data_IF_026692968834
#
_entry.id   IF_026692968834
#
_cell.length_a   1.000
_cell.length_b   1.000
_cell.length_c   1.000
_cell.angle_alpha   90.00
_cell.angle_beta   90.00
_cell.angle_gamma   90.00
#
_symmetry.space_group_name_H-M   'P 1'
#
loop_
_entity.id
_entity.type
_entity.pdbx_description
1 polymer ?
#
# COMPACT_ATOMS: atom_id res chain seq x y z
N UNK A 1 42.51 41.22 61.00
CA UNK A 1 42.79 42.85 62.17
C UNK A 1 43.08 43.09 60.04
N UNK A 2 42.43 44.24 60.03
CA UNK A 2 42.43 45.05 58.76
C UNK A 2 42.97 45.15 57.33
N UNK A 3 42.62 45.98 56.60
CA UNK A 3 42.77 46.62 55.67
C UNK A 3 43.90 46.22 54.02
N UNK A 4 43.43 46.49 53.17
CA UNK A 4 43.37 47.38 52.50
C UNK A 4 44.15 47.87 51.38
N UNK A 5 44.03 47.83 50.11
CA UNK A 5 44.79 49.02 48.97
C UNK A 5 46.25 48.53 48.54
N UNK A 6 46.78 48.76 47.74
CA UNK A 6 46.38 49.47 46.17
C UNK A 6 47.29 49.24 45.38
N UNK A 7 47.30 49.18 44.07
CA UNK A 7 46.98 49.55 43.06
C UNK A 7 49.14 50.01 42.55
N UNK A 8 49.04 49.69 41.36
CA UNK A 8 50.17 49.89 39.71
C UNK A 8 51.43 50.29 39.71
N UNK A 9 51.92 49.28 39.22
CA UNK A 9 52.96 49.97 38.04
C UNK A 9 53.44 49.00 37.14
N UNK A 10 52.98 49.67 35.97
CA UNK A 10 53.92 49.15 34.64
C UNK A 10 55.31 49.22 34.31
N UNK A 11 56.04 48.35 34.19
CA UNK A 11 56.94 47.76 33.95
C UNK A 11 57.30 46.64 32.69
N UNK A 12 57.08 47.76 31.05
CA UNK A 12 57.14 47.20 29.69
C UNK A 12 58.97 46.69 29.94
N UNK A 13 59.02 45.31 29.60
CA UNK A 13 60.69 45.00 29.75
C UNK A 13 60.08 44.01 28.17
N UNK A 14 60.36 44.65 27.59
CA UNK A 14 60.41 43.77 25.89
C UNK A 14 61.93 42.93 25.54
N UNK A 15 61.29 41.59 25.78
CA UNK A 15 61.81 40.56 25.65
C UNK A 15 61.66 39.41 24.81
N UNK A 16 62.21 40.05 23.59
CA UNK A 16 62.36 39.35 22.06
C UNK A 16 62.61 37.82 22.79
N UNK A 17 62.10 36.60 22.36
CA UNK A 17 62.21 35.47 22.96
C UNK A 17 61.82 34.65 22.01
N UNK A 18 62.18 34.31 20.70
CA UNK A 18 61.96 33.24 19.65
C UNK A 18 61.49 32.18 19.76
N UNK A 19 60.02 31.81 20.59
CA UNK A 19 59.20 30.81 20.54
C UNK A 19 59.10 29.77 19.32
N UNK A 20 59.58 28.60 19.60
CA UNK A 20 59.14 27.10 18.20
C UNK A 20 57.46 27.63 17.97
N UNK A 21 56.97 27.95 16.77
CA UNK A 21 55.38 27.63 16.48
C UNK A 21 55.84 26.06 16.97
N UNK A 22 55.21 26.05 18.09
CA UNK A 22 54.31 24.33 18.59
C UNK A 22 53.01 24.68 17.66
N UNK A 23 53.09 23.77 16.53
CA UNK A 23 51.74 23.49 15.56
C UNK A 23 50.82 22.71 16.64
N UNK A 24 49.47 23.54 17.24
CA UNK A 24 48.55 22.63 17.34
C UNK A 24 48.12 22.24 16.66
N UNK A 25 48.45 21.15 16.40
CA UNK A 25 47.82 19.89 15.32
C UNK A 25 46.17 20.00 15.80
N UNK A 26 45.17 20.73 15.78
CA UNK A 26 43.48 20.69 16.50
C UNK A 26 43.08 18.98 15.83
N UNK A 27 43.38 17.75 16.03
CA UNK A 27 43.01 16.52 15.59
C UNK A 27 41.34 17.08 15.67
N UNK A 28 40.93 17.30 14.65
CA UNK A 28 39.75 17.78 14.51
C UNK A 28 38.99 16.27 15.06
N UNK A 29 38.66 15.46 15.38
CA UNK A 29 37.95 14.38 15.06
C UNK A 29 36.71 14.19 14.37
N UNK A 30 37.43 13.60 12.99
CA UNK A 30 36.07 13.97 11.90
C UNK A 30 35.15 12.41 13.15
N UNK A 31 34.16 12.78 13.85
CA UNK A 31 33.20 12.02 14.17
C UNK A 31 32.85 10.95 12.55
N UNK A 32 32.93 9.50 12.73
CA UNK A 32 32.64 8.45 12.32
C UNK A 32 31.00 8.92 12.23
N UNK A 33 30.69 8.86 10.74
CA UNK A 33 28.69 8.90 10.48
C UNK A 33 28.45 7.75 11.40
N UNK A 34 27.63 8.08 12.31
CA UNK A 34 26.52 7.17 13.34
C UNK A 34 26.04 5.96 12.50
N UNK A 35 26.74 4.80 12.34
CA UNK A 35 26.03 3.70 12.20
C UNK A 35 24.64 3.84 11.78
N UNK A 36 23.54 3.81 10.62
CA UNK A 36 22.43 3.86 10.85
C UNK A 36 21.45 3.20 11.75
N UNK A 37 20.46 3.50 12.34
CA UNK A 37 20.14 3.01 13.46
C UNK A 37 19.60 1.46 13.27
N UNK A 38 20.04 0.22 14.03
CA UNK A 38 20.07 -0.79 13.85
C UNK A 38 18.47 -1.01 14.04
N UNK A 39 17.55 -1.19 13.17
CA UNK A 39 15.99 -1.63 13.04
C UNK A 39 16.01 -2.88 13.85
N UNK A 40 15.39 -2.24 15.15
CA UNK A 40 14.82 -2.97 15.89
C UNK A 40 13.47 -3.34 15.62
N UNK A 41 13.33 -4.53 14.67
CA UNK A 41 12.15 -5.18 14.26
C UNK A 41 11.38 -5.56 15.80
N UNK A 42 10.91 -4.77 16.73
CA UNK A 42 9.84 -5.22 17.83
C UNK A 42 9.16 -5.77 16.97
N UNK A 43 8.94 -7.75 17.38
CA UNK A 43 8.11 -8.27 16.49
C UNK A 43 6.75 -8.20 16.81
N UNK A 44 6.01 -7.43 16.00
CA UNK A 44 4.97 -6.92 16.16
C UNK A 44 4.08 -8.12 16.62
N UNK A 45 3.39 -8.02 17.76
CA UNK A 45 2.92 -9.93 18.06
C UNK A 45 1.25 -9.27 17.23
N UNK A 46 1.46 -10.57 16.19
CA UNK A 46 0.58 -10.55 14.68
C UNK A 46 -0.47 -11.30 15.72
N UNK A 47 -1.89 -11.14 15.58
CA UNK A 47 -2.84 -11.58 16.24
C UNK A 47 -3.49 -12.99 15.63
N UNK A 48 -3.53 -13.96 16.51
CA UNK A 48 -3.95 -15.09 16.24
C UNK A 48 -5.37 -15.52 16.30
N UNK A 49 -6.01 -16.54 15.81
CA UNK A 49 -7.24 -17.87 16.29
C UNK A 49 -8.61 -16.30 15.68
N UNK A 50 -9.70 -16.87 16.86
CA UNK A 50 -10.61 -15.69 16.43
C UNK A 50 -10.84 -14.57 16.69
N UNK A 51 -10.73 -14.10 15.84
CA UNK A 51 -11.44 -12.68 16.05
C UNK A 51 -12.85 -11.70 15.42
N UNK A 52 -13.32 -10.88 16.25
CA UNK A 52 -14.41 -10.65 15.51
C UNK A 52 -14.63 -10.01 14.33
N UNK A 53 -13.32 -9.07 14.02
CA UNK A 53 -13.43 -8.65 12.78
C UNK A 53 -13.79 -7.29 12.81
N UNK A 54 -13.76 -6.11 12.04
CA UNK A 54 -14.73 -5.08 12.25
C UNK A 54 -15.79 -5.34 12.38
N UNK A 55 -17.12 -4.72 12.86
CA UNK A 55 -18.97 -4.52 12.77
C UNK A 55 -19.27 -3.90 11.19
N UNK A 56 -20.14 -4.00 11.49
CA UNK A 56 -20.41 -3.08 9.96
C UNK A 56 -20.44 -2.11 10.10
N UNK A 57 -20.66 -1.26 8.57
CA UNK A 57 -20.80 -0.11 8.75
C UNK A 57 -22.57 0.41 8.33
N UNK A 58 -23.49 1.03 8.53
CA UNK A 58 -24.78 0.82 8.42
C UNK A 58 -24.74 2.03 7.37
N UNK A 59 -26.09 1.83 6.30
CA UNK A 59 -25.81 3.22 5.27
C UNK A 59 -27.22 3.30 5.16
N UNK A 60 -28.14 4.08 5.80
CA UNK A 60 -29.69 4.16 5.85
C UNK A 60 -30.52 5.24 5.15
N UNK A 61 -31.43 4.79 4.39
CA UNK A 61 -32.44 5.99 4.10
C UNK A 61 -34.04 5.64 3.50
N UNK A 62 -34.60 5.61 4.98
CA UNK A 62 -35.96 5.54 4.93
C UNK A 62 -35.80 3.83 5.49
N UNK A 63 -36.88 2.48 5.33
CA UNK A 63 -37.07 1.33 5.03
C UNK A 63 -35.40 0.63 4.43
N UNK A 64 -35.19 1.31 3.89
CA UNK A 64 -33.51 0.79 3.10
C UNK A 64 -32.06 0.60 3.61
N UNK A 65 -31.48 -0.58 3.59
CA UNK A 65 -30.30 -0.38 4.39
C UNK A 65 -29.22 -1.06 3.30
N UNK A 66 -27.88 -0.50 3.52
CA UNK A 66 -26.49 -1.07 3.36
C UNK A 66 -25.67 -1.10 4.09
N UNK A 67 -25.44 -2.53 4.11
CA UNK A 67 -24.44 -2.84 5.55
C UNK A 67 -22.73 -3.15 4.59
N UNK A 68 -21.96 -2.64 5.14
CA UNK A 68 -20.97 -2.70 4.31
C UNK A 68 -19.80 -3.01 5.42
N UNK A 69 -19.41 -4.10 5.11
CA UNK A 69 -18.06 -4.95 5.34
C UNK A 69 -16.84 -4.28 5.28
N UNK A 70 -15.96 -3.36 6.06
CA UNK A 70 -14.61 -2.55 6.09
C UNK A 70 -13.58 -3.64 5.67
N UNK A 71 -13.19 -3.94 4.58
CA UNK A 71 -11.72 -4.61 4.74
C UNK A 71 -10.60 -4.00 4.56
N UNK A 72 -9.56 -4.95 5.04
CA UNK A 72 -8.19 -4.50 5.03
C UNK A 72 -7.36 -5.70 4.23
N UNK A 73 -5.88 -4.57 3.27
CA UNK A 73 -5.12 -5.70 3.03
C UNK A 73 -3.81 -4.78 3.13
N UNK A 74 -2.96 -5.52 4.04
CA UNK A 74 -2.78 -7.29 4.48
C UNK A 74 -2.98 -7.47 5.59
N UNK A 75 -3.80 -8.54 5.88
CA UNK A 75 -4.14 -9.06 7.15
C UNK A 75 -3.27 -10.28 7.90
N UNK A 76 -3.08 -10.59 8.96
CA UNK A 76 -2.79 -12.27 9.58
C UNK A 76 -2.76 -12.89 8.95
N UNK A 77 -1.63 -13.60 8.91
CA UNK A 77 -2.05 -15.01 7.72
C UNK A 77 -2.59 -16.44 8.49
N UNK A 78 -2.85 -16.12 9.59
CA UNK A 78 -3.53 -17.01 10.30
C UNK A 78 -4.36 -16.49 11.07
N UNK A 79 -5.12 -15.53 10.57
CA UNK A 79 -6.67 -15.17 11.19
C UNK A 79 -7.49 -16.08 10.85
N UNK A 80 -8.07 -16.51 11.79
CA UNK A 80 -9.77 -16.78 11.91
C UNK A 80 -10.67 -16.11 12.26
N UNK A 81 -11.93 -15.86 11.47
CA UNK A 81 -12.75 -14.46 11.43
C UNK A 81 -13.66 -15.02 11.60
N UNK A 82 -14.53 -14.07 12.98
CA UNK A 82 -15.88 -14.86 13.41
C UNK A 82 -16.71 -13.99 12.70
N UNK A 83 -17.41 -14.80 11.31
CA UNK A 83 -17.93 -14.32 10.40
C UNK A 83 -19.67 -14.14 10.88
N UNK A 84 -20.16 -14.45 12.29
CA UNK A 84 -21.42 -15.01 11.96
C UNK A 84 -22.53 -13.75 11.86
N UNK A 85 -22.11 -12.32 12.66
CA UNK A 85 -22.78 -11.20 11.88
C UNK A 85 -23.14 -11.19 10.26
N UNK A 86 -21.65 -11.58 9.59
CA UNK A 86 -21.64 -11.31 8.23
C UNK A 86 -22.35 -12.10 7.45
N UNK A 87 -22.04 -13.41 8.17
CA UNK A 87 -22.83 -14.39 7.38
C UNK A 87 -24.87 -13.80 7.76
N UNK A 88 -25.06 -13.23 8.89
CA UNK A 88 -26.41 -13.71 9.21
C UNK A 88 -27.21 -12.55 8.42
N UNK A 89 -26.57 -11.23 8.31
CA UNK A 89 -26.78 -10.26 7.56
C UNK A 89 -26.97 -10.64 6.09
N UNK A 90 -25.81 -11.31 5.22
CA UNK A 90 -26.06 -11.33 4.09
C UNK A 90 -27.08 -12.24 3.70
N UNK A 91 -27.73 -13.42 4.69
CA UNK A 91 -28.50 -14.03 4.89
C UNK A 91 -30.10 -13.21 4.80
N UNK A 92 -29.65 -11.88 5.20
CA UNK A 92 -30.83 -11.16 5.50
C UNK A 92 -31.13 -9.91 4.51
N UNK A 93 -30.43 -10.44 3.03
CA UNK A 93 -29.70 -9.17 2.20
C UNK A 93 -30.40 -9.64 0.83
N UNK A 94 -30.86 -8.87 -0.36
CA UNK A 94 -31.64 -9.47 -1.17
C UNK A 94 -30.51 -9.15 -1.94
N UNK A 95 -29.41 -8.52 -2.21
CA UNK A 95 -28.48 -8.30 -3.00
C UNK A 95 -26.98 -8.11 -2.23
N UNK A 96 -25.59 -8.65 -2.85
CA UNK A 96 -24.40 -8.43 -2.35
C UNK A 96 -23.08 -7.44 -3.28
N UNK A 97 -23.10 -6.50 -3.10
CA UNK A 97 -22.28 -5.41 -3.95
C UNK A 97 -20.41 -6.19 -3.99
N UNK A 98 -20.07 -6.79 -4.48
CA UNK A 98 -18.42 -6.70 -4.77
C UNK A 98 -17.83 -5.39 -4.29
N UNK A 99 -16.55 -5.42 -3.89
CA UNK A 99 -15.75 -4.22 -3.74
C UNK A 99 -15.46 -3.81 -4.71
N UNK A 100 -15.29 -2.56 -5.31
CA UNK A 100 -14.84 -1.54 -6.80
C UNK A 100 -13.76 -2.22 -6.92
N UNK A 101 -13.55 -2.93 -8.14
CA UNK A 101 -12.14 -3.62 -8.88
C UNK A 101 -12.52 -2.57 -10.58
N UNK A 102 -11.24 -2.52 -11.29
CA UNK A 102 -10.79 -2.22 -11.89
C UNK A 102 -10.43 -3.36 -13.22
N UNK A 103 -11.10 -3.95 -14.05
CA UNK A 103 -10.54 -5.11 -14.51
C UNK A 103 -9.93 -4.14 -16.30
N UNK A 104 -9.01 -4.28 -16.24
CA UNK A 104 -8.36 -4.19 -17.80
C UNK A 104 -8.49 -5.57 -18.86
N UNK A 105 -9.09 -6.02 -19.53
CA UNK A 105 -9.58 -7.05 -20.74
C UNK A 105 -9.00 -6.60 -21.81
N UNK A 106 -8.05 -6.79 -22.00
CA UNK A 106 -7.63 -6.76 -23.56
C UNK A 106 -8.67 -7.52 -25.08
N UNK A 107 -9.24 -7.13 -25.65
CA UNK A 107 -10.01 -7.48 -26.70
C UNK A 107 -9.49 -8.59 -28.14
N UNK A 108 -8.96 -9.52 -27.38
CA UNK A 108 -8.63 -11.15 -28.19
C UNK A 108 -9.02 -11.97 -27.44
N UNK A 109 -9.89 -12.94 -28.05
CA UNK A 109 -10.15 -14.11 -27.80
C UNK A 109 -8.78 -15.16 -26.59
N UNK A 110 -9.53 -15.96 -26.27
CA UNK A 110 -8.38 -17.06 -25.72
C UNK A 110 -7.39 -17.32 -26.41
N UNK A 111 -7.16 -17.43 -27.79
CA UNK A 111 -6.29 -18.01 -28.65
C UNK A 111 -5.56 -16.60 -28.32
N UNK A 112 -6.00 -15.21 -28.93
CA UNK A 112 -5.51 -13.89 -28.74
C UNK A 112 -4.15 -14.08 -27.64
N UNK A 113 -4.82 -14.42 -26.78
CA UNK A 113 -4.45 -14.07 -25.04
C UNK A 113 -3.23 -14.50 -24.90
N UNK A 114 -3.20 -16.28 -25.62
CA UNK A 114 -2.16 -17.17 -25.41
C UNK A 114 -0.99 -16.53 -26.54
N UNK A 115 -1.29 -16.25 -27.74
CA UNK A 115 -0.26 -15.49 -28.50
C UNK A 115 0.38 -14.28 -27.70
N UNK A 116 -0.12 -13.73 -26.75
CA UNK A 116 0.63 -12.27 -26.49
C UNK A 116 1.42 -12.96 -25.41
N UNK A 117 1.41 -14.26 -25.11
CA UNK A 117 2.08 -14.73 -23.56
C UNK A 117 3.25 -14.47 -23.90
N UNK A 118 4.39 -14.75 -24.45
CA UNK A 118 5.05 -14.50 -24.93
C UNK A 118 5.88 -13.28 -24.94
N UNK A 119 5.55 -12.19 -25.53
CA UNK A 119 5.88 -11.05 -25.64
C UNK A 119 5.27 -10.17 -23.81
N UNK A 120 4.19 -10.68 -23.50
CA UNK A 120 4.31 -10.13 -22.10
C UNK A 120 4.84 -10.74 -21.02
N UNK A 121 5.50 -12.00 -21.37
CA UNK A 121 6.94 -12.54 -20.29
C UNK A 121 7.96 -11.59 -20.31
N UNK A 122 8.00 -11.61 -21.70
CA UNK A 122 9.31 -10.36 -22.17
C UNK A 122 9.49 -9.23 -21.49
N UNK A 123 8.60 -8.41 -21.51
CA UNK A 123 7.99 -7.24 -21.11
C UNK A 123 7.95 -7.27 -19.70
N UNK A 124 7.64 -8.68 -18.77
CA UNK A 124 8.27 -8.32 -17.19
C UNK A 124 9.63 -8.16 -17.18
N UNK A 125 11.03 -8.19 -18.21
CA UNK A 125 12.04 -8.34 -17.80
C UNK A 125 13.00 -7.35 -18.25
N UNK A 126 14.23 -6.97 -17.79
CA UNK A 126 14.87 -5.57 -18.12
C UNK A 126 14.99 -6.22 -20.17
N UNK A 127 15.04 -4.78 -20.35
CA UNK A 127 15.52 -5.02 -22.00
C UNK A 127 17.07 -5.73 -21.80
N UNK A 128 17.41 -6.45 -22.90
CA UNK A 128 18.92 -7.39 -23.24
C UNK A 128 19.03 -7.93 -22.15
N UNK A 129 18.50 -8.33 -21.17
CA UNK A 129 19.11 -9.37 -19.81
C UNK A 129 19.49 -9.08 -19.06
N UNK A 130 19.39 -7.30 -19.45
CA UNK A 130 20.42 -6.43 -17.85
C UNK A 130 19.55 -7.02 -16.56
N UNK A 131 20.40 -6.82 -15.29
CA UNK A 131 20.17 -6.93 -14.27
C UNK A 131 19.48 -5.67 -13.63
N UNK A 132 19.37 -6.24 -12.34
CA UNK A 132 18.51 -4.66 -11.60
C UNK A 132 19.71 -3.67 -11.38
N UNK A 133 21.02 -4.11 -10.93
CA UNK A 133 22.15 -3.88 -10.90
C UNK A 133 22.48 -2.51 -12.18
N UNK A 134 22.11 -3.17 -12.81
CA UNK A 134 22.84 -2.68 -14.38
C UNK A 134 21.68 -1.18 -14.49
N UNK A 135 20.69 -1.48 -13.91
CA UNK A 135 19.10 -0.28 -14.26
C UNK A 135 19.05 0.65 -13.01
N UNK A 136 19.23 0.31 -12.19
CA UNK A 136 18.92 0.80 -10.94
C UNK A 136 20.24 1.76 -10.25
N UNK A 137 20.05 2.95 -9.83
CA UNK A 137 20.89 3.58 -9.27
C UNK A 137 21.82 3.06 -8.59
N UNK A 138 22.84 3.21 -7.80
CA UNK A 138 23.98 2.54 -7.49
C UNK A 138 23.44 2.39 -5.53
N UNK A 139 22.86 3.77 -5.02
CA UNK A 139 22.60 3.40 -3.66
C UNK A 139 21.26 2.98 -3.47
N UNK A 140 20.44 2.51 -4.68
CA UNK A 140 19.31 2.12 -4.62
C UNK A 140 19.36 0.41 -4.68
N UNK A 141 20.63 0.23 -5.21
CA UNK A 141 20.67 -1.56 -5.57
C UNK A 141 21.20 -1.88 -4.52
N UNK A 142 22.00 -0.65 -3.60
CA UNK A 142 22.92 -1.48 -2.45
C UNK A 142 21.89 -1.60 -1.15
N UNK A 143 20.69 -0.54 -0.84
CA UNK A 143 19.12 -1.18 -0.46
C UNK A 143 18.57 -2.26 -0.42
N UNK A 144 18.73 -2.44 -2.05
CA UNK A 144 17.69 -3.65 -2.86
C UNK A 144 18.50 -4.82 -1.73
N UNK A 145 20.13 -4.75 -2.06
CA UNK A 145 20.40 -5.91 -1.56
C UNK A 145 20.50 -6.47 -0.68
N UNK A 146 20.21 -5.47 0.62
CA UNK A 146 20.03 -6.03 2.06
C UNK A 146 18.38 -6.44 2.18
N UNK A 147 17.33 -5.63 1.57
CA UNK A 147 16.34 -6.32 1.68
C UNK A 147 16.38 -7.74 1.30
N UNK A 148 16.79 -7.88 0.03
CA UNK A 148 16.53 -9.23 -0.84
C UNK A 148 17.43 -10.36 0.15
N UNK A 149 18.40 -10.08 0.50
CA UNK A 149 19.01 -10.97 1.81
C UNK A 149 18.40 -11.11 2.72
N UNK A 150 17.46 -10.37 3.47
CA UNK A 150 16.47 -10.59 4.39
C UNK A 150 15.36 -11.00 4.29
N UNK A 151 14.26 -10.99 2.84
CA UNK A 151 12.82 -11.40 2.57
C UNK A 151 12.92 -12.39 1.86
N UNK A 152 14.28 -12.23 0.78
CA UNK A 152 13.98 -13.09 -0.72
C UNK A 152 14.91 -14.06 -0.58
N UNK A 153 16.18 -14.13 0.35
CA UNK A 153 17.12 -14.96 0.25
C UNK A 153 17.97 -14.80 -1.16
N UNK A 154 18.05 -16.34 -1.68
CA UNK A 154 19.35 -16.34 -2.62
C UNK A 154 18.51 -16.29 -4.25
N UNK A 155 16.97 -15.85 -4.38
CA UNK A 155 16.65 -15.85 -5.79
C UNK A 155 17.32 -14.98 -6.77
N UNK A 156 17.96 -15.47 -7.86
CA UNK A 156 18.64 -15.11 -8.61
C UNK A 156 17.61 -14.63 -9.82
N UNK A 157 16.78 -15.23 -10.32
CA UNK A 157 15.36 -14.91 -11.22
C UNK A 157 14.81 -13.47 -10.91
N UNK A 158 14.39 -13.28 -9.50
CA UNK A 158 14.64 -11.63 -9.66
C UNK A 158 15.22 -10.57 -10.10
N UNK A 159 16.67 -10.72 -9.97
CA UNK A 159 17.48 -9.70 -10.63
C UNK A 159 17.21 -9.44 -12.44
N UNK A 160 16.81 -10.10 -12.67
CA UNK A 160 16.68 -10.15 -14.59
C UNK A 160 15.14 -8.99 -14.82
N UNK A 161 14.47 -9.47 -13.87
CA UNK A 161 12.40 -8.80 -13.95
C UNK A 161 12.82 -6.77 -13.87
N UNK A 162 11.79 -6.57 -14.09
CA UNK A 162 11.47 -5.07 -14.02
C UNK A 162 11.54 -4.66 -12.67
N UNK A 163 12.48 -3.44 -12.14
CA UNK A 163 12.14 -3.01 -10.93
C UNK A 163 10.98 -2.99 -10.46
N UNK A 164 9.87 -2.59 -11.30
CA UNK A 164 8.55 -2.53 -10.33
C UNK A 164 8.09 -4.03 -9.86
N UNK A 165 8.46 -5.15 -11.11
CA UNK A 165 8.00 -6.30 -11.00
C UNK A 165 9.01 -7.02 -9.78
N UNK A 166 10.14 -6.37 -9.46
CA UNK A 166 11.11 -7.20 -8.28
C UNK A 166 10.66 -6.44 -7.33
N UNK A 167 10.55 -5.48 -6.81
CA UNK A 167 10.06 -4.82 -5.56
C UNK A 167 8.40 -5.29 -5.43
N UNK A 168 7.62 -5.66 -6.32
CA UNK A 168 6.31 -6.28 -6.20
C UNK A 168 6.68 -7.45 -5.65
N UNK A 169 7.76 -8.46 -5.74
CA UNK A 169 7.89 -9.69 -5.06
C UNK A 169 8.66 -9.69 -3.64
N UNK A 170 9.30 -8.67 -3.89
CA UNK A 170 10.25 -8.51 -2.27
C UNK A 170 9.11 -7.65 -0.94
N UNK A 171 7.94 -7.46 -1.81
CA UNK A 171 6.74 -6.60 -0.98
C UNK A 171 5.89 -7.80 -0.92
N UNK A 172 6.18 -8.58 -1.44
CA UNK A 172 5.03 -9.86 -0.96
C UNK A 172 5.96 -10.93 -0.37
N UNK A 173 7.13 -10.87 0.02
CA UNK A 173 7.83 -11.88 0.70
C UNK A 173 8.70 -11.13 2.35
N UNK A 174 8.40 -9.35 2.15
CA UNK A 174 8.79 -9.02 3.33
C UNK A 174 6.83 -9.35 4.23
N UNK A 175 5.77 -9.43 3.45
CA UNK A 175 4.45 -9.39 4.35
C UNK A 175 4.36 -10.79 4.97
N UNK A 176 4.82 -11.97 4.24
CA UNK A 176 4.94 -13.31 4.39
C UNK A 176 6.13 -13.66 5.86
N UNK A 177 7.38 -13.24 5.49
CA UNK A 177 7.61 -12.76 6.80
C UNK A 177 7.51 -12.31 7.62
N UNK A 178 6.65 -11.48 7.79
CA UNK A 178 6.03 -10.66 8.57
C UNK A 178 4.56 -11.11 9.38
N UNK A 179 4.07 -12.24 9.13
CA UNK A 179 2.97 -13.24 9.34
C UNK A 179 1.62 -12.61 8.79
N UNK A 180 2.22 -11.68 7.67
CA UNK A 180 0.77 -10.80 6.84
C UNK A 180 0.80 -11.89 5.30
N UNK A 181 -0.75 -11.92 5.41
CA UNK A 181 -0.78 -12.49 3.80
C UNK A 181 -2.16 -11.18 3.30
N UNK A 182 -2.10 -11.21 1.67
CA UNK A 182 -2.95 -10.50 1.12
C UNK A 182 -3.89 -11.33 1.28
N UNK A 183 -4.81 -11.59 1.98
CA UNK A 183 -5.70 -12.52 2.70
C UNK A 183 -7.20 -12.73 1.53
N UNK A 184 -7.61 -13.67 1.21
CA UNK A 184 -8.66 -13.67 0.78
C UNK A 184 -9.71 -14.42 1.34
N UNK A 185 -9.49 -14.35 2.42
CA UNK A 185 -10.47 -15.30 3.35
C UNK A 185 -11.52 -14.31 3.73
N UNK A 186 -11.57 -13.23 3.29
CA UNK A 186 -12.94 -11.90 3.50
C UNK A 186 -13.77 -12.64 2.70
N UNK A 187 -13.25 -12.30 1.30
CA UNK A 187 -13.72 -12.34 0.16
C UNK A 187 -14.78 -14.07 -0.22
N UNK A 188 -14.18 -15.04 0.61
CA UNK A 188 -14.19 -16.38 0.73
C UNK A 188 -15.76 -16.57 1.54
N UNK A 189 -15.88 -16.27 2.37
CA UNK A 189 -16.61 -15.80 3.37
C UNK A 189 -17.82 -15.55 3.08
N UNK A 190 -17.90 -14.24 1.99
CA UNK A 190 -18.90 -13.47 2.11
C UNK A 190 -19.26 -14.29 0.59
N UNK A 191 -18.60 -14.85 -0.42
CA UNK A 191 -18.91 -15.71 -1.06
C UNK A 191 -19.77 -16.97 -1.07
N UNK A 192 -19.05 -17.66 0.23
CA UNK A 192 -20.30 -18.73 0.79
C UNK A 192 -21.65 -18.74 1.19
N UNK A 193 -21.17 -17.08 1.98
CA UNK A 193 -22.92 -16.63 2.80
C UNK A 193 -23.61 -16.39 1.83
N UNK A 194 -23.13 -15.48 0.19
CA UNK A 194 -24.27 -15.27 -0.70
C UNK A 194 -24.50 -16.59 -1.34
N UNK A 195 -24.09 -17.46 -1.54
CA UNK A 195 -24.29 -19.14 -2.14
C UNK A 195 -25.55 -19.90 -1.24
N UNK A 196 -25.21 -19.66 0.54
CA UNK A 196 -26.07 -19.99 1.13
C UNK A 196 -27.36 -19.38 1.20
N UNK A 197 -27.52 -18.00 0.65
CA UNK A 197 -28.58 -17.22 0.87
C UNK A 197 -29.63 -16.91 -0.57
N UNK A 198 -28.63 -17.86 -1.69
CA UNK A 198 -28.84 -18.30 -3.14
C UNK A 198 -29.03 -17.14 -3.50
N UNK A 199 -28.14 -15.94 -3.12
CA UNK A 199 -27.72 -14.62 -3.82
C UNK A 199 -26.27 -14.71 -4.69
N UNK A 200 -26.32 -14.11 -6.05
CA UNK A 200 -25.61 -13.85 -7.16
C UNK A 200 -24.46 -12.65 -6.60
N UNK A 201 -23.31 -12.75 -5.92
CA UNK A 201 -22.46 -11.67 -5.93
C UNK A 201 -22.71 -10.36 -7.41
N UNK A 202 -23.30 -9.30 -7.34
CA UNK A 202 -23.26 -8.01 -7.86
C UNK A 202 -21.74 -7.68 -8.41
N UNK A 203 -21.07 -7.95 -9.61
CA UNK A 203 -20.02 -7.17 -10.14
C UNK A 203 -19.97 -5.69 -9.78
N UNK A 204 -19.04 -4.84 -9.38
CA UNK A 204 -18.77 -3.77 -9.42
C UNK A 204 -17.93 -3.33 -10.62
N UNK A 205 -17.34 -4.20 -11.16
CA UNK A 205 -16.12 -4.08 -11.86
C UNK A 205 -16.25 -3.02 -12.77
N UNK A 206 -14.93 -1.73 -13.04
CA UNK A 206 -15.16 -0.40 -14.34
C UNK A 206 -14.46 -1.83 -15.07
N UNK A 207 -14.72 -2.35 -16.25
CA UNK A 207 -14.14 -2.79 -17.31
C UNK A 207 -13.13 -1.45 -18.08
N UNK A 208 -12.38 -1.55 -18.10
CA UNK A 208 -11.33 -1.12 -19.37
C UNK A 208 -11.29 -1.71 -20.39
N UNK A 209 -11.23 -1.52 -22.00
CA UNK A 209 -10.88 -2.09 -22.24
C UNK A 209 -9.50 -1.29 -23.55
N UNK A 210 -8.47 -2.32 -24.09
CA UNK A 210 -7.56 -1.97 -24.48
C UNK A 210 -7.55 -2.45 -26.12
N UNK A 211 -7.76 -1.20 -26.68
CA UNK A 211 -8.00 -1.71 -28.49
C UNK A 211 -7.06 -1.98 -28.93
N UNK A 212 -5.84 -2.16 -28.72
CA UNK A 212 -4.50 -2.79 -29.24
C UNK A 212 -3.76 -2.77 -28.61
N UNK A 213 -3.92 -4.28 -27.72
CA UNK A 213 -3.09 -4.76 -26.55
C UNK A 213 -1.59 -5.39 -27.21
N UNK A 214 -1.04 -5.41 -28.78
CA UNK A 214 0.40 -5.83 -28.72
C UNK A 214 0.76 -4.41 -28.45
N UNK A 215 0.13 -3.18 -28.93
CA UNK A 215 0.83 -1.78 -28.81
C UNK A 215 0.75 -1.46 -27.79
N UNK A 216 0.38 -1.98 -26.73
CA UNK A 216 0.11 -1.56 -25.19
C UNK A 216 1.21 -2.08 -24.73
N UNK A 217 1.67 -3.39 -24.80
CA UNK A 217 2.81 -4.24 -24.24
C UNK A 217 4.11 -3.59 -25.01
N UNK A 218 4.16 -3.27 -26.10
CA UNK A 218 5.23 -2.50 -26.89
C UNK A 218 5.84 -1.41 -26.31
N UNK A 219 4.75 -0.51 -25.83
CA UNK A 219 4.58 0.73 -25.06
C UNK A 219 4.76 0.87 -23.75
N UNK A 220 4.69 0.09 -23.26
CA UNK A 220 4.68 -0.77 -21.57
C UNK A 220 6.19 -1.02 -21.57
N UNK A 221 6.83 -1.67 -22.56
CA UNK A 221 8.24 -2.39 -22.16
C UNK A 221 8.82 -1.14 -23.16
N UNK A 222 8.77 -0.46 -23.49
CA UNK A 222 9.88 0.94 -24.25
C UNK A 222 9.52 1.96 -23.11
N UNK A 223 9.59 1.93 -21.85
CA UNK A 223 9.57 3.09 -20.57
C UNK A 223 8.08 3.86 -20.58
N UNK A 224 6.89 3.20 -21.12
CA UNK A 224 5.86 3.41 -20.85
C UNK A 224 5.38 3.97 -19.37
N UNK A 225 6.20 3.98 -18.52
CA UNK A 225 6.36 3.85 -16.29
C UNK A 225 7.51 4.00 -16.69
N UNK A 226 7.41 4.84 -15.05
CA UNK A 226 9.20 5.26 -14.29
C UNK A 226 8.80 4.10 -13.08
N UNK A 227 9.45 2.67 -13.61
CA UNK A 227 9.65 1.59 -12.92
C UNK A 227 10.81 1.70 -11.44
N UNK A 228 11.73 2.64 -11.69
CA UNK A 228 12.55 3.22 -10.66
C UNK A 228 12.04 3.94 -9.81
N UNK A 229 11.26 5.20 -9.86
CA UNK A 229 10.37 5.98 -8.53
C UNK A 229 8.89 4.46 -7.87
N UNK A 230 8.53 3.95 -8.85
CA UNK A 230 7.50 2.76 -8.18
C UNK A 230 8.60 1.44 -7.32
N UNK A 231 9.67 1.18 -7.65
CA UNK A 231 10.56 0.88 -6.95
C UNK A 231 11.13 1.06 -5.62
N UNK A 232 12.05 2.66 -5.42
CA UNK A 232 12.14 2.74 -4.51
C UNK A 232 10.71 3.18 -4.08
N UNK A 233 9.39 3.96 -3.85
CA UNK A 233 8.38 3.71 -3.15
C UNK A 233 8.29 2.53 -2.07
N UNK A 234 8.71 1.21 -3.48
CA UNK A 234 7.96 -0.08 -2.41
C UNK A 234 8.74 -0.81 -1.67
N UNK A 235 10.66 -0.02 -1.78
CA UNK A 235 11.75 0.13 -0.99
C UNK A 235 11.61 0.51 0.33
N UNK A 236 11.14 1.32 0.10
CA UNK A 236 11.02 1.87 1.88
C UNK A 236 10.10 1.68 2.19
N UNK A 237 8.91 1.73 1.77
CA UNK A 237 7.56 0.72 2.36
C UNK A 237 7.94 -0.62 2.88
N UNK A 238 9.09 -1.17 2.72
CA UNK A 238 8.96 -2.72 2.95
C UNK A 238 10.20 -2.18 4.25
N UNK A 239 11.05 -1.13 4.13
CA UNK A 239 11.77 -0.61 4.96
C UNK A 239 11.15 0.04 6.32
N UNK A 240 10.33 1.11 6.30
CA UNK A 240 9.86 1.60 7.43
C UNK A 240 8.13 1.08 7.42
N UNK A 241 7.74 0.67 6.82
CA UNK A 241 6.02 0.84 7.36
C UNK A 241 5.74 -0.90 7.53
N UNK A 242 6.23 -1.55 7.58
CA UNK A 242 6.13 -3.36 7.78
C UNK A 242 5.62 -2.97 9.56
N UNK A 243 6.00 -2.22 10.35
CA UNK A 243 5.59 -2.25 11.74
C UNK A 243 3.95 -1.91 11.49
N UNK A 244 3.89 -0.70 10.92
CA UNK A 244 2.98 -0.26 10.93
C UNK A 244 1.55 -1.04 10.07
N UNK A 245 1.75 -1.46 9.16
CA UNK A 245 1.22 -2.86 8.54
C UNK A 245 0.57 -3.71 9.39
N UNK A 246 1.43 -4.28 10.29
CA UNK A 246 1.03 -5.43 11.00
C UNK A 246 0.06 -4.37 11.92
N UNK A 247 0.32 -3.18 13.05
CA UNK A 247 -0.76 -2.76 13.71
C UNK A 247 -2.11 -2.23 13.40
N UNK A 248 -1.65 -2.28 11.64
CA UNK A 248 -3.26 -2.26 11.09
C UNK A 248 -3.85 -2.92 11.04
N UNK A 249 -3.34 -4.28 10.55
CA UNK A 249 -3.65 -5.78 10.55
C UNK A 249 -4.65 -6.15 11.98
N UNK A 250 -3.97 -5.95 12.81
CA UNK A 250 -4.20 -6.09 14.38
C UNK A 250 -5.61 -5.39 14.94
N UNK A 251 -5.14 -4.00 14.31
CA UNK A 251 -6.10 -3.15 14.80
C UNK A 251 -8.14 -3.79 14.41
N UNK A 252 -7.71 -4.31 12.86
CA UNK A 252 -8.83 -4.53 11.73
C UNK A 252 -9.45 -6.18 12.49
N UNK A 253 -8.53 -6.98 13.04
CA UNK A 253 -9.02 -8.30 13.29
C UNK A 253 -9.55 -7.97 14.59
N UNK A 254 -9.61 -6.72 16.01
CA UNK A 254 -9.94 -6.79 17.00
C UNK A 254 -11.43 -5.22 16.49
N UNK A 255 -11.62 -4.92 15.68
CA UNK A 255 -12.20 -4.36 15.12
C UNK A 255 -11.82 -2.96 15.79
N UNK A 256 -10.74 -2.33 16.30
CA UNK A 256 -9.83 -1.04 16.03
C UNK A 256 -10.20 -0.42 15.49
N UNK A 257 -11.33 0.45 15.28
CA UNK A 257 -11.50 1.13 14.34
C UNK A 257 -11.23 2.77 14.17
N UNK A 258 -10.56 3.21 15.83
CA UNK A 258 -10.35 4.29 15.92
C UNK A 258 -8.73 3.92 15.47
N UNK A 259 -8.05 3.80 16.29
CA UNK A 259 -6.51 3.06 15.52
C UNK A 259 -6.79 3.08 14.03
N UNK A 260 -7.66 2.41 13.12
CA UNK A 260 -7.30 2.28 11.97
C UNK A 260 -7.23 3.53 11.51
N UNK A 261 -8.34 4.44 11.96
CA UNK A 261 -8.68 6.04 11.72
C UNK A 261 -6.84 7.00 11.76
N UNK A 262 -6.52 6.86 12.92
CA UNK A 262 -5.11 7.38 13.46
C UNK A 262 -4.35 7.26 12.40
N UNK A 263 -4.23 5.37 12.25
CA UNK A 263 -2.62 5.37 11.66
C UNK A 263 -2.67 5.48 10.05
N UNK A 264 -1.47 5.79 9.61
CA UNK A 264 -1.20 6.35 8.33
C UNK A 264 -2.51 5.10 7.25
N UNK A 265 -2.59 5.39 6.28
CA UNK A 265 -3.27 5.14 5.33
C UNK A 265 -2.49 4.58 4.06
N UNK A 266 -1.47 3.00 4.35
CA UNK A 266 -0.59 2.66 3.94
C UNK A 266 -1.62 2.17 2.53
N UNK A 267 -1.85 2.53 1.50
CA UNK A 267 -1.97 1.84 0.05
C UNK A 267 -1.13 1.62 -0.20
N UNK A 268 0.12 0.39 -0.21
CA UNK A 268 1.42 0.16 -1.31
C UNK A 268 1.40 0.15 -2.47
N UNK A 269 -0.29 -0.35 -3.04
CA UNK A 269 0.02 0.07 -4.83
C UNK A 269 -0.42 1.74 -4.88
N UNK A 270 -1.02 2.21 -4.12
CA UNK A 270 -1.24 4.31 -4.91
C UNK A 270 0.17 4.80 -5.48
N UNK A 271 1.38 4.44 -4.82
CA UNK A 271 2.75 4.86 -5.43
C UNK A 271 2.42 4.46 -6.94
N UNK A 272 2.79 2.93 -6.70
CA UNK A 272 2.86 2.31 -8.46
C UNK A 272 1.27 2.68 -9.28
N UNK A 273 0.53 2.26 -8.51
CA UNK A 273 -0.41 2.58 -9.62
C UNK A 273 -0.75 4.49 -10.17
N UNK A 274 -0.09 5.35 -8.88
CA UNK A 274 -0.09 6.98 -9.03
C UNK A 274 0.44 7.11 -10.26
N UNK A 275 1.92 6.32 -10.22
CA UNK A 275 3.19 6.36 -11.18
C UNK A 275 2.78 6.02 -12.73
N UNK A 276 1.44 4.76 -12.51
CA UNK A 276 1.23 4.29 -13.99
C UNK A 276 0.19 5.40 -14.16
N UNK A 277 -0.81 6.05 -13.55
CA UNK A 277 -1.56 6.83 -13.95
C UNK A 277 -1.37 8.34 -14.84
N UNK A 278 0.30 8.65 -13.86
CA UNK A 278 0.86 9.92 -14.10
C UNK A 278 1.75 9.68 -15.58
N UNK A 279 1.86 8.65 -16.03
CA UNK A 279 2.46 8.11 -17.62
C UNK A 279 1.83 9.34 -18.62
N UNK A 280 2.24 9.17 -19.63
CA UNK A 280 1.73 9.87 -20.84
C UNK A 280 1.23 8.88 -21.73
N UNK A 281 1.48 7.31 -21.33
CA UNK A 281 0.86 6.22 -21.93
C UNK A 281 -0.91 6.34 -21.33
N UNK A 282 -1.00 6.28 -19.82
CA UNK A 282 -2.35 6.40 -19.59
C UNK A 282 -2.62 7.50 -19.79
N UNK A 283 -2.42 8.68 -19.68
CA UNK A 283 -3.45 10.18 -20.09
C UNK A 283 -3.70 9.80 -21.20
N UNK A 284 -2.92 9.45 -22.30
CA UNK A 284 -2.91 9.20 -23.81
C UNK A 284 -4.11 8.50 -24.54
N UNK A 285 -4.62 7.41 -22.96
CA UNK A 285 -5.99 6.26 -23.19
C UNK A 285 -6.93 6.94 -22.66
N UNK A 286 -6.92 8.22 -22.25
CA UNK A 286 -8.02 8.96 -21.20
C UNK A 286 -8.32 7.90 -20.15
N UNK A 287 -7.54 7.44 -19.65
CA UNK A 287 -7.18 6.77 -17.78
C UNK A 287 -6.41 8.39 -17.11
N UNK A 288 -7.56 9.41 -17.63
CA UNK A 288 -7.39 10.13 -16.57
C UNK A 288 -8.70 10.34 -15.31
N UNK A 289 -8.48 10.49 -14.10
CA UNK A 289 -9.21 9.85 -12.69
C UNK A 289 -9.74 8.96 -12.55
N UNK A 290 -8.81 7.71 -13.15
CA UNK A 290 -9.63 6.07 -12.81
C UNK A 290 -9.95 5.95 -11.09
N UNK A 291 -9.68 6.71 -10.26
CA UNK A 291 -10.24 6.40 -8.91
C UNK A 291 -11.41 7.31 -8.83
N UNK A 292 -11.65 8.50 -9.43
CA UNK A 292 -13.18 9.43 -9.51
C UNK A 292 -14.30 8.38 -10.12
N UNK A 293 -13.54 8.08 -11.29
CA UNK A 293 -14.44 7.19 -12.15
C UNK A 293 -15.42 5.66 -11.48
N UNK A 294 -13.63 4.97 -10.93
CA UNK A 294 -14.71 3.64 -10.11
C UNK A 294 -15.67 3.82 -9.00
N UNK A 295 -15.08 5.16 -8.37
CA UNK A 295 -15.86 5.42 -7.22
C UNK A 295 -17.43 6.04 -7.83
N UNK A 296 -17.57 6.44 -8.80
CA UNK A 296 -18.51 7.16 -8.99
C UNK A 296 -19.37 6.16 -9.58
N UNK A 297 -18.89 4.78 -10.71
CA UNK A 297 -19.30 3.59 -10.82
C UNK A 297 -19.80 2.91 -9.82
N UNK A 298 -19.06 2.44 -8.87
CA UNK A 298 -19.79 1.77 -7.45
C UNK A 298 -20.92 2.64 -6.73
N UNK A 299 -20.88 4.19 -6.64
CA UNK A 299 -22.02 4.51 -6.02
C UNK A 299 -23.12 4.47 -6.73
N UNK A 300 -23.18 4.89 -8.24
CA UNK A 300 -24.71 4.29 -9.01
C UNK A 300 -24.84 3.05 -9.06
N UNK A 301 -24.29 1.98 -8.55
CA UNK A 301 -24.64 0.80 -8.90
C UNK A 301 -25.46 0.40 -7.02
N UNK A 302 -24.89 1.06 -6.21
CA UNK A 302 -24.88 1.17 -4.48
C UNK A 302 -26.12 1.69 -4.51
N UNK A 303 -26.33 3.02 -5.18
CA UNK A 303 -27.21 3.93 -5.04
C UNK A 303 -28.78 3.28 -5.04
N UNK A 304 -28.72 2.44 -6.91
CA UNK A 304 -29.48 1.67 -7.21
C UNK A 304 -29.82 0.29 -6.25
N UNK A 305 -28.81 -0.16 -5.85
CA UNK A 305 -29.56 -1.50 -5.01
C UNK A 305 -30.36 -0.84 -3.71
N UNK A 306 -29.30 0.51 -3.07
CA UNK A 306 -30.24 1.17 -1.85
C UNK A 306 -31.74 1.30 -2.52
N UNK A 307 -32.15 2.06 -3.49
CA UNK A 307 -33.48 2.42 -3.79
C UNK A 307 -34.10 1.12 -4.08
N UNK A 308 -34.06 -0.16 -5.20
CA UNK A 308 -34.53 -1.24 -4.91
C UNK A 308 -34.62 -2.48 -3.69
N UNK A 309 -33.41 -2.75 -3.12
CA UNK A 309 -33.71 -3.33 -2.04
C UNK A 309 -34.33 -2.74 -0.40
N UNK A 310 -34.52 -3.39 -0.07
CA UNK A 310 -34.51 -2.93 2.08
C UNK A 310 -33.83 -3.87 2.61
N UNK A 311 -32.69 -4.71 2.27
CA UNK A 311 -31.49 -4.67 2.62
C UNK A 311 -30.52 -5.21 1.55
N UNK A 312 -29.72 -4.61 1.37
CA UNK A 312 -28.35 -4.54 0.53
C UNK A 312 -26.86 -4.91 1.23
N UNK A 313 -25.72 -5.20 1.43
CA UNK A 313 -24.84 -5.92 1.32
C UNK A 313 -23.41 -5.52 0.42
N UNK A 314 -22.44 -4.74 1.02
CA UNK A 314 -21.65 -4.47 0.45
C UNK A 314 -19.82 -4.87 0.93
N UNK A 315 -19.25 -4.82 -0.04
CA UNK A 315 -17.55 -4.93 0.48
C UNK A 315 -16.76 -3.54 -0.06
N UNK A 316 -15.96 -3.28 0.81
CA UNK A 316 -15.51 -2.36 1.10
C UNK A 316 -14.42 -2.06 1.41
N UNK A 317 -13.01 -1.51 0.52
CA UNK A 317 -11.70 -1.56 1.40
C UNK A 317 -12.11 -0.20 1.97
N UNK A 318 -11.44 -0.12 3.74
CA UNK A 318 -11.46 0.36 4.80
C UNK A 318 -10.68 2.13 4.27
N UNK A 319 -9.55 2.13 3.62
CA UNK A 319 -8.80 2.73 3.42
C UNK A 319 -9.89 4.33 2.35
N UNK A 320 -10.98 3.03 1.52
CA UNK A 320 -11.45 3.96 0.31
C UNK A 320 -13.09 4.61 1.07
N UNK A 321 -13.15 3.35 1.75
CA UNK A 321 -14.59 3.90 2.57
C UNK A 321 -14.85 5.36 3.59
N UNK A 322 -13.30 5.54 4.20
CA UNK A 322 -12.58 6.49 5.16
C UNK A 322 -11.91 7.61 5.02
N UNK A 323 -11.92 7.53 3.75
CA UNK A 323 -11.14 8.98 3.10
C UNK A 323 -11.97 9.71 3.40
N UNK A 324 -11.20 11.10 3.19
CA UNK A 324 -12.36 12.79 3.66
C UNK A 324 -13.39 12.54 2.64
N UNK A 325 -12.73 12.46 1.26
CA UNK A 325 -13.74 12.27 0.63
C UNK A 325 -14.38 11.04 -0.48
N UNK A 326 -14.04 9.71 0.75
CA UNK A 326 -14.35 8.28 0.37
C UNK A 326 -15.42 8.21 0.02
N UNK A 327 -16.46 6.92 -0.01
CA UNK A 327 -17.55 6.67 -0.19
C UNK A 327 -18.77 6.53 1.24
N UNK A 328 -18.29 6.72 2.03
CA UNK A 328 -19.17 6.95 3.21
C UNK A 328 -19.25 8.78 3.35
N UNK A 329 -18.24 8.87 3.33
CA UNK A 329 -18.62 10.96 3.01
C UNK A 329 -19.47 11.04 1.69
N UNK A 330 -19.14 10.46 0.74
CA UNK A 330 -20.05 10.29 -0.66
C UNK A 330 -21.83 10.25 -0.59
N UNK A 331 -22.05 9.39 0.51
CA UNK A 331 -23.47 8.75 0.93
C UNK A 331 -24.04 9.83 1.62
N UNK A 332 -23.14 10.15 2.64
CA UNK A 332 -23.95 11.09 3.91
C UNK A 332 -24.13 12.51 2.77
N UNK A 333 -23.15 13.11 2.25
CA UNK A 333 -23.68 14.12 0.76
C UNK A 333 -24.55 13.79 -0.08
N UNK A 334 -24.77 12.51 0.00
CA UNK A 334 -26.31 12.37 -0.72
C UNK A 334 -27.46 12.01 -0.35
N UNK A 335 -27.37 12.44 1.53
CA UNK A 335 -28.46 12.27 2.15
C UNK A 335 -28.67 10.98 2.80
N UNK A 336 -27.94 10.11 2.91
CA UNK A 336 -27.99 8.82 3.33
C UNK A 336 -27.29 8.66 4.45
N UNK A 337 -28.20 8.60 5.81
CA UNK A 337 -27.03 8.16 7.49
C UNK A 337 -26.13 7.23 7.28
N UNK A 338 -25.17 7.28 7.71
CA UNK A 338 -24.43 7.14 7.68
C UNK A 338 -23.47 6.03 8.98
N UNK A 339 -23.65 5.39 9.53
CA UNK A 339 -23.35 4.98 11.15
C UNK A 339 -21.82 4.12 10.63
N UNK A 340 -21.19 4.12 11.52
CA UNK A 340 -19.91 3.35 11.39
C UNK A 340 -20.32 2.44 12.95
N UNK A 341 -19.39 1.14 12.70
CA UNK A 341 -19.35 -0.35 13.33
C UNK A 341 -19.18 0.44 15.20
#
# INVERSE_FOLDING_TARGET
MQRRGAVWRAGILVVSLLAPMLACAVEVAVQAPAAPPTVVDLEAMVVRGQQPGPGLWKVSKGDHVLWILGTLSPLPKDLEWQATEVETIIGQSQQVLMAPMVQVDADVGMFGKLALMPAAMKAMKNEDGRELRDVLPPELYARWTVAKARYMGRDRGVERKRPMLAAGELYQAALKRSGLARSPVIWSVVERAAKRAGIKPTSTTLEYKIDNPRQAIKDFRAGGMDDTACFRSILVTVERDLPTMVERANAWSVGDIETLRQLPRADPQAPCMGAMASTGVAKKRGINDLEGRLRQHWLEIATQALQRNRSTFAVLPISRLTASDGYAARLRAMGYEVEAP
#
